data_IF_780211082837
#
_entry.id   IF_780211082837
#
_cell.length_a   1.000
_cell.length_b   1.000
_cell.length_c   1.000
_cell.angle_alpha   90.00
_cell.angle_beta   90.00
_cell.angle_gamma   90.00
#
_symmetry.space_group_name_H-M   'P 1'
#
loop_
_entity.id
_entity.type
_entity.pdbx_description
1 polymer ?
#
# COMPACT_ATOMS: atom_id res chain seq x y z
N UNK A 1 15.39 16.37 11.17
CA UNK A 1 14.32 16.60 11.90
C UNK A 1 13.85 16.75 12.90
N UNK A 2 12.78 18.04 13.43
CA UNK A 2 12.67 18.04 14.59
C UNK A 2 11.11 17.48 15.37
N UNK A 3 11.08 17.63 16.75
CA UNK A 3 10.48 16.22 17.67
C UNK A 3 9.30 15.80 16.69
N UNK A 4 8.08 16.88 16.43
CA UNK A 4 6.77 16.37 15.74
C UNK A 4 7.58 15.71 14.17
N UNK A 5 8.14 15.46 13.70
CA UNK A 5 8.82 15.32 12.54
C UNK A 5 8.85 13.32 13.39
N UNK A 6 9.97 13.65 13.71
CA UNK A 6 10.49 11.95 14.18
C UNK A 6 9.03 11.88 15.46
N UNK A 7 8.19 11.87 15.71
CA UNK A 7 6.90 11.11 15.97
C UNK A 7 5.86 10.79 14.79
N UNK A 8 5.95 12.09 13.77
CA UNK A 8 5.37 11.20 12.20
C UNK A 8 5.80 10.22 12.05
N UNK A 9 7.70 10.13 11.51
CA UNK A 9 8.05 8.94 11.21
C UNK A 9 8.18 8.26 11.58
N UNK A 10 8.26 7.78 13.30
CA UNK A 10 7.93 6.41 13.79
C UNK A 10 6.65 6.00 13.77
N UNK A 11 5.46 7.25 13.78
CA UNK A 11 4.17 6.58 13.36
C UNK A 11 4.16 5.77 11.83
N UNK A 12 4.24 6.86 11.14
CA UNK A 12 4.40 5.57 9.88
C UNK A 12 5.19 4.35 9.72
N UNK A 13 6.41 4.14 10.30
CA UNK A 13 6.93 3.12 10.73
C UNK A 13 6.16 2.05 10.97
N UNK A 14 5.52 2.43 11.63
CA UNK A 14 4.60 1.42 12.90
C UNK A 14 3.54 1.53 11.95
N UNK A 15 2.82 2.24 10.93
CA UNK A 15 1.91 2.12 10.12
C UNK A 15 1.86 1.87 8.80
N UNK A 16 3.27 1.79 8.07
CA UNK A 16 3.68 0.75 7.14
C UNK A 16 3.78 -0.83 7.20
N UNK A 17 4.06 -1.20 8.70
CA UNK A 17 3.91 -2.63 8.79
C UNK A 17 3.02 -3.22 8.75
N UNK A 18 1.41 -2.53 9.71
CA UNK A 18 0.34 -2.67 9.45
C UNK A 18 -0.46 -2.98 7.90
N UNK A 19 -0.13 -1.62 7.42
CA UNK A 19 -0.66 -1.80 5.93
C UNK A 19 -0.20 -3.19 4.97
N UNK A 20 1.14 -3.79 5.59
CA UNK A 20 1.54 -4.78 4.55
C UNK A 20 0.75 -5.92 5.12
N UNK A 21 0.56 -5.93 6.64
CA UNK A 21 -0.50 -7.21 6.82
C UNK A 21 -1.72 -6.96 6.28
N UNK A 22 -2.47 -6.07 6.28
CA UNK A 22 -3.75 -5.86 5.66
C UNK A 22 -3.93 -6.18 3.89
N UNK A 23 -3.04 -5.70 3.76
CA UNK A 23 -3.02 -6.49 2.11
C UNK A 23 -2.61 -7.80 2.02
N UNK A 24 -1.56 -8.44 3.04
CA UNK A 24 -1.11 -9.77 2.91
C UNK A 24 -2.89 -10.15 3.57
N UNK A 25 -3.65 -9.94 4.30
CA UNK A 25 -4.83 -10.27 4.43
C UNK A 25 -5.71 -10.45 3.55
N UNK A 26 -5.96 -9.05 2.99
CA UNK A 26 -6.85 -9.02 1.36
C UNK A 26 -6.56 -10.36 0.23
N UNK A 27 -5.44 -10.32 0.58
CA UNK A 27 -4.94 -11.10 -0.57
C UNK A 27 -5.32 -12.97 -0.26
N UNK A 28 -5.12 -13.38 1.37
CA UNK A 28 -5.71 -14.62 1.78
C UNK A 28 -7.14 -14.77 1.69
N UNK A 29 -7.93 -13.53 2.07
CA UNK A 29 -9.29 -13.48 1.63
C UNK A 29 -9.99 -13.50 0.22
N UNK A 30 -9.15 -13.34 -0.11
CA UNK A 30 -9.33 -13.34 -2.01
C UNK A 30 -8.85 -15.05 -2.49
N UNK A 31 -7.86 -15.04 -2.26
CA UNK A 31 -7.18 -16.45 -2.38
C UNK A 31 -8.02 -17.88 -1.74
N UNK A 32 -8.94 -17.58 -0.54
CA UNK A 32 -9.51 -18.37 -0.16
C UNK A 32 -10.79 -18.79 -0.75
N UNK A 33 -11.13 -17.64 -1.31
CA UNK A 33 -12.42 -17.74 -1.95
C UNK A 33 -13.37 -17.15 -1.58
N UNK A 34 -13.42 -16.03 -0.48
CA UNK A 34 -13.47 -14.96 0.36
C UNK A 34 -13.62 -13.46 -0.10
N UNK A 35 -13.96 -13.58 -1.29
CA UNK A 35 -13.21 -11.98 -2.15
C UNK A 35 -14.44 -11.13 -1.97
N UNK A 36 -15.48 -10.72 -1.72
CA UNK A 36 -15.99 -9.86 -0.95
C UNK A 36 -15.48 -9.33 0.19
N UNK A 37 -14.79 -10.43 1.25
CA UNK A 37 -14.04 -9.49 2.75
C UNK A 37 -12.77 -8.60 2.08
N UNK A 38 -12.67 -9.62 1.12
CA UNK A 38 -11.25 -9.36 0.62
C UNK A 38 -11.56 -7.55 -0.15
N UNK A 39 -12.38 -7.70 -1.06
CA UNK A 39 -13.10 -6.15 -1.51
C UNK A 39 -12.70 -4.71 -0.95
N UNK A 40 -14.06 -5.48 0.24
CA UNK A 40 -13.91 -4.59 1.24
C UNK A 40 -13.05 -3.93 2.00
N UNK A 41 -12.06 -4.62 2.21
CA UNK A 41 -10.86 -3.98 2.76
C UNK A 41 -10.14 -2.97 2.08
N UNK A 42 -10.09 -2.99 0.52
CA UNK A 42 -9.44 -2.22 -0.43
C UNK A 42 -9.85 -1.04 0.15
N UNK A 43 -10.93 -0.18 0.38
CA UNK A 43 -10.89 1.13 0.55
C UNK A 43 -9.93 1.96 1.92
N UNK A 44 -9.69 1.13 2.88
CA UNK A 44 -8.66 1.25 3.73
C UNK A 44 -6.89 0.94 3.47
N UNK A 45 -6.62 0.13 2.46
CA UNK A 45 -5.41 0.13 2.14
C UNK A 45 -5.11 1.42 1.47
N UNK A 46 -6.39 1.55 0.66
CA UNK A 46 -5.91 3.01 -0.33
C UNK A 46 -5.66 4.02 0.54
N UNK A 47 -6.53 4.80 1.94
CA UNK A 47 -6.15 5.71 2.90
C UNK A 47 -5.04 5.17 3.65
N UNK A 48 -4.37 4.14 3.31
CA UNK A 48 -3.12 3.81 4.25
C UNK A 48 -1.96 4.19 3.31
N UNK A 49 -2.32 3.65 1.81
CA UNK A 49 -0.95 4.27 1.00
C UNK A 49 -1.04 6.05 0.75
N UNK A 50 -2.17 6.05 0.81
CA UNK A 50 -2.34 7.83 0.99
C UNK A 50 -1.60 8.42 1.67
N UNK A 51 -1.74 8.01 3.69
CA UNK A 51 -1.69 8.69 4.31
C UNK A 51 0.31 8.35 4.30
N UNK A 52 0.69 7.47 4.04
CA UNK A 52 2.16 7.42 3.77
C UNK A 52 3.10 8.44 2.83
N UNK A 53 2.02 8.59 1.77
CA UNK A 53 2.63 9.13 0.73
C UNK A 53 2.40 10.48 1.14
N UNK A 54 2.00 11.21 1.74
CA UNK A 54 1.23 12.32 2.60
C UNK A 54 2.72 12.29 3.24
N UNK A 55 3.06 11.18 4.35
CA UNK A 55 3.94 11.46 5.12
C UNK A 55 5.47 11.76 4.25
N UNK A 56 5.53 10.97 3.19
CA UNK A 56 6.79 10.96 2.62
C UNK A 56 6.95 12.37 2.02
N UNK A 57 5.98 13.05 1.86
CA UNK A 57 6.16 14.03 1.17
C UNK A 57 6.41 15.26 1.94
N UNK A 58 5.43 15.00 3.09
CA UNK A 58 5.80 15.84 4.33
C UNK A 58 7.23 16.45 4.81
N UNK A 59 8.13 15.03 5.33
CA UNK A 59 8.93 14.82 5.73
C UNK A 59 10.00 15.48 4.64
N UNK A 60 9.82 15.22 3.19
CA UNK A 60 10.67 15.19 2.13
C UNK A 60 11.97 14.06 2.02
N UNK A 61 11.13 12.74 2.47
CA UNK A 61 11.82 11.81 2.01
C UNK A 61 12.16 11.25 0.56
N UNK A 62 13.54 11.47 0.21
CA UNK A 62 13.81 10.85 -1.20
C UNK A 62 13.20 9.40 -1.27
N UNK A 63 12.61 8.75 -2.82
CA UNK A 63 12.21 7.86 -2.73
C UNK A 63 13.42 7.22 -3.59
N UNK A 64 13.57 6.06 -3.74
CA UNK A 64 15.06 5.45 -4.26
C UNK A 64 14.67 5.49 -5.80
N UNK A 65 13.51 5.33 -6.20
CA UNK A 65 13.29 5.43 -7.35
C UNK A 65 11.70 6.58 -7.50
N UNK A 66 12.40 7.34 -8.74
CA UNK A 66 11.61 8.36 -9.33
C UNK A 66 9.93 8.48 -9.69
N UNK A 67 9.85 6.98 -9.93
CA UNK A 67 8.64 6.63 -10.39
C UNK A 67 7.73 5.85 -9.60
N UNK A 68 8.62 5.85 -8.13
CA UNK A 68 7.84 4.73 -7.40
C UNK A 68 6.21 5.09 -6.78
N UNK A 69 5.96 6.92 -7.47
CA UNK A 69 5.10 7.03 -6.98
C UNK A 69 3.68 6.99 -8.37
N UNK A 70 4.29 7.09 -9.18
CA UNK A 70 3.69 6.88 -10.57
C UNK A 70 3.03 5.39 -10.77
N UNK A 71 4.06 4.34 -10.47
CA UNK A 71 4.12 2.79 -10.18
C UNK A 71 2.86 2.48 -9.51
N UNK A 72 2.78 2.73 -8.09
CA UNK A 72 1.54 2.65 -7.31
C UNK A 72 0.56 3.03 -7.94
N UNK A 73 0.26 4.41 -8.69
CA UNK A 73 -0.66 5.16 -8.80
C UNK A 73 -1.30 3.68 -10.31
N UNK A 74 -0.76 3.44 -10.60
CA UNK A 74 -1.04 2.37 -12.23
C UNK A 74 -1.44 1.29 -11.69
N UNK A 75 -0.51 0.64 -10.40
CA UNK A 75 -1.30 -0.49 -10.06
C UNK A 75 -2.64 -0.18 -9.23
N UNK A 76 -2.90 0.46 -8.95
CA UNK A 76 -4.18 1.38 -8.47
C UNK A 76 -5.49 1.34 -9.20
N UNK A 77 -4.67 1.69 -10.31
CA UNK A 77 -5.93 2.11 -11.23
C UNK A 77 -6.24 0.37 -11.91
N UNK A 78 -5.21 -0.18 -11.87
CA UNK A 78 -5.77 -2.02 -12.42
C UNK A 78 -6.20 -2.79 -11.38
N UNK A 79 -6.11 -2.36 -9.75
CA UNK A 79 -7.26 -2.58 -8.84
C UNK A 79 -8.03 -2.66 -9.34
N UNK A 80 -8.62 -1.11 -9.58
CA UNK A 80 -10.24 -0.41 -10.08
C UNK A 80 -10.60 -1.41 -10.72
N UNK A 81 -9.65 -1.54 -12.05
CA UNK A 81 -10.37 -2.14 -13.08
C UNK A 81 -10.52 -3.83 -13.05
N UNK A 82 -10.03 -4.05 -12.42
CA UNK A 82 -10.27 -5.61 -11.72
C UNK A 82 -11.52 -6.12 -10.47
N UNK A 83 -11.66 -4.66 -9.97
CA UNK A 83 -13.19 -4.71 -9.34
C UNK A 83 -14.24 -4.51 -10.21
N UNK A 84 -13.98 -3.87 -10.98
CA UNK A 84 -14.82 -3.49 -12.33
C UNK A 84 -15.27 -4.78 -13.14
N UNK A 85 -14.20 -5.56 -13.56
CA UNK A 85 -14.62 -7.14 -13.76
C UNK A 85 -14.52 -8.27 -13.63
N UNK A 86 -14.62 -8.30 -11.95
CA UNK A 86 -14.60 -9.27 -10.79
C UNK A 86 -13.81 -10.16 -11.22
N UNK A 87 -12.57 -9.48 -11.67
CA UNK A 87 -11.37 -10.32 -11.53
C UNK A 87 -10.33 -10.46 -10.62
N UNK A 88 -10.91 -10.82 -9.30
CA UNK A 88 -10.32 -11.16 -8.17
C UNK A 88 -8.85 -11.40 -8.09
N UNK A 89 -8.71 -12.52 -9.24
CA UNK A 89 -7.39 -13.21 -9.12
C UNK A 89 -6.16 -12.04 -9.65
N UNK A 90 -6.80 -11.47 -10.74
CA UNK A 90 -5.61 -10.08 -10.75
C UNK A 90 -5.58 -9.08 -9.78
N UNK A 91 -6.69 -8.73 -8.84
CA UNK A 91 -6.56 -8.69 -7.99
C UNK A 91 -5.35 -8.68 -6.70
N UNK A 92 -6.00 -9.98 -6.23
CA UNK A 92 -4.52 -10.65 -5.43
C UNK A 92 -2.92 -10.36 -6.09
N UNK A 93 -3.47 -10.53 -7.84
CA UNK A 93 -1.93 -10.64 -7.46
C UNK A 93 -0.87 -9.30 -7.77
N UNK A 94 -1.78 -8.20 -7.99
CA UNK A 94 -1.40 -6.74 -7.95
C UNK A 94 -0.97 -6.79 -7.01
N UNK A 95 -1.81 -7.07 -5.54
CA UNK A 95 -1.40 -6.77 -4.23
C UNK A 95 -0.34 -7.09 -3.58
N UNK A 96 -0.20 -8.64 -4.07
CA UNK A 96 0.88 -9.23 -3.55
C UNK A 96 2.09 -9.24 -4.95
N UNK A 97 1.75 -9.18 -6.03
CA UNK A 97 3.89 -8.59 -6.18
C UNK A 97 4.02 -7.14 -6.94
N UNK A 98 3.22 -6.58 -7.02
CA UNK A 98 3.27 -5.00 -7.24
C UNK A 98 3.01 -4.10 -6.08
N UNK A 99 2.02 -4.31 -5.63
CA UNK A 99 1.62 -3.43 -4.60
C UNK A 99 3.00 -3.56 -3.52
N UNK A 100 3.00 -4.76 -2.66
CA UNK A 100 3.70 -4.87 -1.68
C UNK A 100 4.71 -4.67 -1.94
N UNK A 101 6.06 -5.20 -2.93
CA UNK A 101 7.08 -4.70 -3.03
C UNK A 101 7.54 -3.15 -2.92
N UNK A 102 6.63 -2.59 -3.82
CA UNK A 102 6.72 -1.16 -3.46
C UNK A 102 6.60 -0.22 -1.91
N UNK A 103 5.53 -1.17 -0.89
CA UNK A 103 5.42 -0.43 -0.01
C UNK A 103 6.62 -1.04 0.77
N UNK A 104 7.28 -2.28 0.57
CA UNK A 104 8.82 -2.93 1.27
C UNK A 104 9.82 -2.02 0.85
N UNK A 105 9.99 -1.59 -0.34
CA UNK A 105 11.08 -0.83 -0.25
C UNK A 105 10.63 0.96 0.32
N UNK A 106 9.42 1.37 -0.10
CA UNK A 106 9.09 2.58 0.78
C UNK A 106 9.77 2.56 2.50
N UNK A 107 9.55 1.19 2.78
CA UNK A 107 9.55 0.79 3.96
C UNK A 107 11.12 0.70 4.91
N UNK A 108 12.02 0.55 3.85
CA UNK A 108 13.81 0.53 3.92
C UNK A 108 13.61 1.92 3.94
N UNK A 109 13.01 2.95 3.43
CA UNK A 109 13.39 4.96 3.88
C UNK A 109 13.18 4.67 5.28
N UNK A 110 11.71 4.05 5.83
CA UNK A 110 11.85 4.55 7.41
C UNK A 110 12.81 3.58 8.52
N UNK A 111 13.43 2.86 7.96
CA UNK A 111 14.62 1.61 8.92
C UNK A 111 15.11 2.14 9.40
#
# INVERSE_FOLDING_TARGET
MNKEEIEVFNTAKEYIERLIVGINETVEFIQSGNEKKGVEMIPLIGEGIEYIINVIALLKIELKEEETIENLNTQLEEIIGGIENGDYVLIADIFKYEIIPIIEDIKIMFA
#
